data_IF_464734624395
#
_entry.id   IF_464734624395
#
_cell.length_a   1.000
_cell.length_b   1.000
_cell.length_c   1.000
_cell.angle_alpha   90.00
_cell.angle_beta   90.00
_cell.angle_gamma   90.00
#
_symmetry.space_group_name_H-M   'P 1'
#
loop_
_entity.id
_entity.type
_entity.pdbx_description
1 polymer ?
#
# COMPACT_ATOMS: atom_id res chain seq x y z
N UNK A 1 13.48 -4.86 33.03
CA UNK A 1 13.15 -5.46 31.58
C UNK A 1 12.82 -6.27 30.74
N UNK A 2 11.96 -6.91 30.15
CA UNK A 2 10.98 -8.14 29.66
C UNK A 2 11.70 -8.34 28.12
N UNK A 3 12.26 -8.84 27.79
CA UNK A 3 13.14 -9.15 26.46
C UNK A 3 11.56 -10.50 25.73
N UNK A 4 11.29 -10.91 26.85
CA UNK A 4 10.26 -12.11 26.25
C UNK A 4 9.04 -11.97 25.14
N UNK A 5 9.03 -12.80 24.27
CA UNK A 5 7.32 -12.64 23.77
C UNK A 5 6.40 -13.00 24.06
N UNK A 6 5.06 -12.30 24.35
CA UNK A 6 4.10 -13.25 24.53
C UNK A 6 4.02 -14.78 23.87
N UNK A 7 3.09 -15.55 24.74
CA UNK A 7 2.33 -16.81 24.57
C UNK A 7 1.96 -16.51 22.78
N UNK A 8 1.10 -15.44 22.26
CA UNK A 8 0.29 -15.22 20.95
C UNK A 8 1.35 -14.63 20.16
N UNK A 9 2.57 -13.63 20.30
CA UNK A 9 3.51 -13.05 19.62
C UNK A 9 4.29 -14.56 19.28
N UNK A 10 4.48 -15.25 20.29
CA UNK A 10 4.82 -16.77 19.81
C UNK A 10 4.75 -17.45 18.80
N UNK A 11 2.99 -17.99 19.01
CA UNK A 11 2.66 -18.52 17.93
C UNK A 11 2.18 -17.89 16.77
N UNK A 12 1.72 -16.44 16.61
CA UNK A 12 2.15 -15.21 15.64
C UNK A 12 3.01 -16.03 14.63
N UNK A 13 4.54 -15.32 15.55
CA UNK A 13 5.75 -15.85 14.55
C UNK A 13 5.89 -17.12 14.30
N UNK A 14 5.66 -18.47 14.78
CA UNK A 14 5.60 -19.81 14.06
C UNK A 14 4.78 -19.94 13.00
N UNK A 15 3.61 -19.21 13.45
CA UNK A 15 2.23 -19.24 12.08
C UNK A 15 3.02 -18.89 10.96
N UNK A 16 3.32 -17.39 10.65
CA UNK A 16 3.93 -16.75 9.76
C UNK A 16 4.94 -17.68 9.55
N UNK A 17 5.98 -18.22 9.58
CA UNK A 17 7.23 -19.29 9.33
C UNK A 17 7.00 -20.37 9.01
N UNK A 18 5.99 -20.78 9.34
CA UNK A 18 5.34 -21.85 8.76
C UNK A 18 5.00 -21.77 7.47
N UNK A 19 4.06 -20.78 7.47
CA UNK A 19 3.67 -20.21 6.04
C UNK A 19 4.68 -19.99 4.89
N UNK A 20 5.59 -19.10 5.21
CA UNK A 20 6.87 -18.47 4.77
C UNK A 20 7.56 -19.77 3.83
N UNK A 21 7.67 -20.82 4.66
CA UNK A 21 8.62 -22.10 4.68
C UNK A 21 8.12 -23.02 3.59
N UNK A 22 6.63 -23.06 3.86
CA UNK A 22 5.89 -23.89 2.84
C UNK A 22 5.08 -23.85 1.82
N UNK A 23 4.86 -21.46 1.87
CA UNK A 23 3.94 -21.35 0.96
C UNK A 23 5.11 -20.63 -0.12
N UNK A 24 5.67 -19.55 0.71
CA UNK A 24 6.86 -18.61 0.03
C UNK A 24 8.08 -19.38 -1.03
N UNK A 25 8.56 -20.18 0.27
CA UNK A 25 10.21 -20.35 -0.40
C UNK A 25 10.47 -21.15 -1.21
N UNK A 26 9.09 -22.16 -1.88
CA UNK A 26 8.95 -23.04 -2.51
C UNK A 26 9.22 -22.52 -4.41
N UNK A 27 8.79 -21.33 -4.11
CA UNK A 27 7.85 -20.40 -5.34
C UNK A 27 9.13 -19.12 -5.91
N UNK A 28 9.91 -18.49 -4.39
CA UNK A 28 9.91 -17.41 -4.76
C UNK A 28 11.28 -17.02 -5.94
N UNK A 29 12.24 -17.94 -6.00
CA UNK A 29 12.70 -17.96 -7.37
C UNK A 29 12.28 -17.68 -8.57
N UNK A 30 10.89 -18.05 -8.74
CA UNK A 30 9.71 -18.02 -9.79
C UNK A 30 9.32 -16.64 -9.91
N UNK A 31 8.77 -16.56 -8.76
CA UNK A 31 8.27 -15.14 -8.73
C UNK A 31 9.38 -13.52 -8.99
N UNK A 32 10.37 -14.34 -8.44
CA UNK A 32 11.27 -12.99 -8.35
C UNK A 32 12.17 -13.12 -10.06
N UNK A 33 12.21 -14.12 -10.42
CA UNK A 33 12.44 -14.33 -12.34
C UNK A 33 11.61 -13.75 -13.54
N UNK A 34 10.14 -13.93 -12.81
CA UNK A 34 8.88 -13.13 -13.38
C UNK A 34 8.35 -11.69 -13.60
N UNK A 35 8.95 -11.07 -12.48
CA UNK A 35 8.61 -10.06 -12.22
C UNK A 35 6.98 -10.02 -11.91
N UNK A 36 6.42 -10.77 -11.24
CA UNK A 36 4.87 -11.03 -11.13
C UNK A 36 4.91 -10.84 -9.72
N UNK A 37 3.46 -10.02 -9.40
CA UNK A 37 2.63 -9.87 -8.23
C UNK A 37 2.42 -11.14 -7.94
N UNK A 38 2.24 -11.84 -6.72
CA UNK A 38 1.65 -13.32 -6.46
C UNK A 38 0.06 -13.19 -5.45
N UNK A 39 -0.57 -13.07 -6.42
CA UNK A 39 -2.56 -12.49 -6.14
C UNK A 39 -2.39 -13.86 -5.63
N UNK A 40 -2.17 -15.08 -6.07
CA UNK A 40 -2.18 -16.46 -5.33
C UNK A 40 -1.59 -16.85 -3.71
N UNK A 41 -0.84 -15.73 -3.15
CA UNK A 41 -0.05 -16.08 -1.94
C UNK A 41 -1.30 -14.92 -1.19
N UNK A 42 -0.99 -13.52 -1.61
CA UNK A 42 -2.28 -12.59 -1.17
C UNK A 42 -3.08 -13.43 -0.23
N UNK A 43 -4.12 -13.69 -1.61
CA UNK A 43 -5.17 -14.38 -1.53
C UNK A 43 -4.80 -15.09 0.05
N UNK A 44 -3.78 -16.19 0.13
CA UNK A 44 -3.88 -17.21 1.31
C UNK A 44 -3.33 -16.33 2.56
N UNK A 45 -2.54 -14.93 2.52
CA UNK A 45 -1.89 -14.03 3.02
C UNK A 45 -3.22 -13.28 3.85
N UNK A 46 -4.41 -13.27 3.21
CA UNK A 46 -5.62 -12.56 3.63
C UNK A 46 -6.42 -13.53 4.32
N UNK A 47 -6.39 -14.62 4.15
CA UNK A 47 -6.86 -16.02 4.95
C UNK A 47 -6.44 -15.82 6.52
N UNK A 48 -4.98 -15.64 6.65
CA UNK A 48 -4.61 -15.43 7.25
C UNK A 48 -4.35 -13.96 8.62
N UNK A 49 -4.65 -12.97 7.90
CA UNK A 49 -5.07 -11.40 8.53
C UNK A 49 -4.11 -11.41 8.22
N UNK A 50 -3.22 -11.01 7.38
CA UNK A 50 -1.62 -10.33 6.69
C UNK A 50 -1.54 -9.80 6.43
N UNK A 51 -2.75 -9.44 5.02
CA UNK A 51 -3.29 -8.16 4.42
C UNK A 51 -3.56 -6.96 5.37
N UNK A 52 -3.32 -5.72 4.92
CA UNK A 52 -3.55 -4.65 6.14
C UNK A 52 -3.78 -5.54 7.38
N UNK A 53 -2.67 -6.14 8.09
CA UNK A 53 -2.63 -6.66 9.96
C UNK A 53 -3.01 -5.84 10.61
N UNK A 54 -2.64 -4.10 10.70
CA UNK A 54 -2.93 -3.35 11.24
C UNK A 54 -3.75 -2.54 11.19
N UNK A 55 -5.16 -3.25 10.37
CA UNK A 55 -6.29 -2.98 10.13
C UNK A 55 -7.47 -3.17 11.33
N UNK A 56 -8.38 -2.37 12.37
CA UNK A 56 -8.82 -2.59 13.43
C UNK A 56 -10.32 -3.77 13.13
N UNK A 57 -10.25 -4.71 14.38
CA UNK A 57 -11.41 -6.21 13.78
C UNK A 57 -12.33 -5.25 13.40
N UNK A 58 -12.99 -3.78 13.65
CA UNK A 58 -14.35 -3.70 13.55
C UNK A 58 -14.55 -3.59 12.27
N UNK A 59 -13.12 -3.56 10.75
CA UNK A 59 -13.49 -3.01 9.57
C UNK A 59 -12.91 -4.60 9.06
N UNK A 60 -13.20 -5.63 9.90
CA UNK A 60 -12.59 -6.93 9.14
C UNK A 60 -11.55 -7.18 9.23
N UNK A 61 -10.25 -6.49 9.74
CA UNK A 61 -8.63 -6.62 9.66
C UNK A 61 -8.49 -7.65 11.29
N UNK A 62 -7.34 -8.08 11.17
CA UNK A 62 -6.39 -8.67 12.40
C UNK A 62 -6.65 -8.00 13.48
N UNK A 63 -6.14 -6.46 13.65
CA UNK A 63 -6.04 -5.44 14.40
C UNK A 63 -4.73 -5.94 15.20
N UNK A 64 -3.58 -6.26 14.70
CA UNK A 64 -2.31 -6.54 15.23
C UNK A 64 -1.71 -4.97 15.33
N UNK A 65 -0.79 -5.10 16.46
CA UNK A 65 -0.17 -4.22 17.06
C UNK A 65 1.60 -3.80 16.43
N UNK A 66 1.99 -2.90 16.72
CA UNK A 66 3.67 -3.03 16.04
C UNK A 66 4.10 -3.91 16.46
N UNK A 67 4.29 -4.50 17.26
CA UNK A 67 5.69 -5.87 17.72
C UNK A 67 4.95 -6.90 16.74
N UNK A 68 3.79 -7.16 16.88
CA UNK A 68 3.15 -8.54 16.06
C UNK A 68 3.56 -8.17 14.57
N UNK A 69 3.29 -6.73 13.87
CA UNK A 69 3.87 -6.50 12.93
C UNK A 69 4.71 -6.50 12.22
N UNK A 70 5.38 -6.49 13.03
CA UNK A 70 7.09 -6.16 12.91
C UNK A 70 7.50 -8.11 13.18
N UNK A 71 6.83 -9.17 14.07
CA UNK A 71 7.32 -10.09 13.82
C UNK A 71 6.79 -10.89 12.26
N UNK A 72 6.06 -10.87 11.98
CA UNK A 72 5.20 -10.99 11.30
C UNK A 72 6.13 -10.68 9.68
N UNK A 73 6.45 -9.51 9.38
CA UNK A 73 7.25 -8.83 8.84
C UNK A 73 8.83 -9.50 8.66
N UNK A 74 9.42 -9.84 9.82
CA UNK A 74 10.75 -10.66 10.00
C UNK A 74 10.65 -11.94 9.09
N UNK A 75 9.23 -13.01 9.65
CA UNK A 75 9.28 -14.16 9.30
C UNK A 75 9.19 -14.12 7.72
N UNK A 76 8.20 -13.34 6.85
CA UNK A 76 7.29 -13.35 5.23
C UNK A 76 9.12 -12.76 4.70
N UNK A 77 9.74 -11.70 5.81
CA UNK A 77 10.72 -11.15 4.45
C UNK A 77 12.27 -12.09 5.22
N UNK A 78 12.00 -12.85 5.83
CA UNK A 78 13.40 -14.17 5.70
C UNK A 78 13.38 -15.15 4.43
N UNK A 79 11.62 -15.31 4.31
CA UNK A 79 11.52 -16.20 3.18
C UNK A 79 11.88 -15.35 2.01
N UNK A 80 11.48 -14.67 1.22
CA UNK A 80 11.65 -13.58 0.26
C UNK A 80 10.86 -12.36 0.95
N UNK A 81 11.52 -10.98 0.02
CA UNK A 81 11.10 -9.37 0.81
C UNK A 81 9.97 -9.33 -0.87
N UNK A 82 10.12 -9.96 -1.93
CA UNK A 82 9.53 -9.28 -2.97
C UNK A 82 7.85 -9.98 -2.50
N UNK A 83 7.53 -10.95 -2.26
CA UNK A 83 6.82 -11.98 -1.88
C UNK A 83 5.96 -11.27 -0.61
N UNK A 84 6.85 -11.20 0.49
CA UNK A 84 6.20 -10.35 1.90
C UNK A 84 5.98 -9.15 1.89
N UNK A 85 6.96 -8.32 1.02
CA UNK A 85 6.49 -7.11 0.78
C UNK A 85 5.02 -7.34 0.07
N UNK A 86 4.51 -7.86 -0.72
CA UNK A 86 3.60 -7.93 -1.72
C UNK A 86 2.15 -8.16 -0.83
N UNK A 87 2.07 -9.23 0.21
CA UNK A 87 1.30 -9.61 1.02
C UNK A 87 0.78 -8.70 1.87
N UNK A 88 1.99 -7.96 2.60
CA UNK A 88 1.59 -6.90 3.94
C UNK A 88 1.40 -5.65 2.99
N UNK A 89 2.37 -5.56 1.69
CA UNK A 89 2.04 -3.82 0.89
C UNK A 89 0.39 -3.84 0.47
N UNK A 90 -0.65 -5.16 0.24
CA UNK A 90 -1.92 -5.19 -0.43
C UNK A 90 -2.46 -3.89 0.41
N UNK A 91 -2.18 -3.41 1.53
CA UNK A 91 -2.90 -2.44 2.31
C UNK A 91 -1.96 -1.01 2.58
N UNK A 92 -0.78 -0.85 1.68
CA UNK A 92 -0.06 0.09 1.75
C UNK A 92 -0.55 1.57 1.56
N UNK A 93 -0.51 2.38 2.21
CA UNK A 93 -1.38 3.46 2.53
C UNK A 93 -2.60 3.72 3.13
N UNK A 94 -3.10 2.66 3.88
CA UNK A 94 -4.66 2.30 4.42
C UNK A 94 -4.22 3.15 5.43
N UNK A 95 -2.78 3.86 6.46
CA UNK A 95 -2.81 4.13 7.53
C UNK A 95 -3.50 5.32 7.50
N UNK A 96 -3.23 6.29 6.44
CA UNK A 96 -3.97 7.62 6.40
C UNK A 96 -5.71 7.37 6.42
N UNK A 97 -6.23 6.09 6.08
CA UNK A 97 -7.47 6.37 6.04
C UNK A 97 -7.82 6.07 7.25
N UNK A 98 -7.00 5.08 8.06
CA UNK A 98 -7.29 4.55 9.57
C UNK A 98 -6.91 5.54 10.78
N UNK A 99 -6.22 6.81 10.23
CA UNK A 99 -6.14 7.97 10.90
C UNK A 99 -6.80 9.26 11.11
N UNK A 100 -7.08 9.68 9.80
CA UNK A 100 -7.81 10.36 9.57
C UNK A 100 -8.82 10.45 8.45
N UNK A 101 -9.57 9.51 7.65
CA UNK A 101 -10.74 9.34 7.21
C UNK A 101 -11.76 9.42 7.94
N UNK A 102 -12.62 9.71 7.33
CA UNK A 102 -14.06 9.55 7.86
C UNK A 102 -14.94 8.25 8.29
N UNK A 103 -15.68 8.24 8.95
CA UNK A 103 -16.00 6.93 9.19
C UNK A 103 -16.22 6.09 7.91
N UNK A 104 -17.51 6.76 7.42
CA UNK A 104 -18.30 6.50 5.96
C UNK A 104 -16.76 5.91 4.77
N UNK A 105 -15.30 6.83 4.97
CA UNK A 105 -14.43 6.12 4.11
C UNK A 105 -13.70 4.96 4.90
N UNK A 106 -13.88 4.72 6.02
CA UNK A 106 -13.12 3.32 6.45
C UNK A 106 -14.03 2.52 6.62
N UNK A 107 -15.62 2.70 6.91
CA UNK A 107 -16.40 1.05 6.58
C UNK A 107 -16.15 0.81 4.80
N UNK A 108 -15.61 2.28 3.59
CA UNK A 108 -15.94 2.06 2.33
C UNK A 108 -14.61 0.98 1.76
N UNK A 109 -13.60 1.08 2.59
CA UNK A 109 -11.82 1.15 1.86
C UNK A 109 -11.42 0.14 2.77
N UNK A 110 -11.48 -0.19 4.18
CA UNK A 110 -10.66 -1.18 4.86
C UNK A 110 -11.05 -2.21 5.23
N UNK A 111 -12.37 -2.90 4.65
CA UNK A 111 -13.08 -4.62 4.78
C UNK A 111 -12.41 -4.53 3.57
N UNK A 112 -12.14 -4.43 1.91
CA UNK A 112 -11.90 -4.99 1.02
C UNK A 112 -10.11 -4.72 1.43
N UNK A 113 -9.56 -4.07 1.95
CA UNK A 113 -7.88 -4.28 2.13
C UNK A 113 -7.90 -5.18 3.14
N UNK A 114 -8.50 -5.70 3.82
CA UNK A 114 -8.36 -6.45 4.80
C UNK A 114 -8.72 -8.00 4.12
N UNK A 115 -9.90 -8.04 3.70
CA UNK A 115 -10.17 -9.27 2.83
C UNK A 115 -9.18 -9.74 1.72
N UNK A 116 -8.26 -8.76 1.09
CA UNK A 116 -7.74 -8.81 -0.11
C UNK A 116 -8.46 -8.95 -1.34
N UNK A 117 -9.64 -8.51 -1.44
CA UNK A 117 -10.78 -8.04 -2.07
C UNK A 117 -10.06 -7.06 -2.92
N UNK A 118 -8.88 -5.98 -2.28
CA UNK A 118 -8.56 -5.14 -2.86
C UNK A 118 -7.14 -5.16 -2.44
N UNK A 119 -6.69 -4.02 -3.28
CA UNK A 119 -5.10 -3.79 -3.04
C UNK A 119 -5.06 -2.41 -3.42
N UNK A 120 -4.23 -1.79 -2.49
CA UNK A 120 -3.85 -0.07 -2.65
C UNK A 120 -2.45 0.28 -2.39
N UNK A 121 -2.48 1.49 -2.83
CA UNK A 121 -0.98 2.11 -3.11
C UNK A 121 -0.98 3.62 -2.05
N UNK A 122 0.45 3.66 -1.64
CA UNK A 122 0.32 5.44 -1.26
C UNK A 122 1.37 6.15 -2.25
N UNK A 123 0.81 7.02 -3.04
CA UNK A 123 1.18 7.99 -4.19
C UNK A 123 1.89 9.18 -3.88
N UNK A 124 2.77 9.33 -3.27
CA UNK A 124 4.05 10.42 -2.33
C UNK A 124 4.68 10.59 -3.66
N UNK A 125 5.75 10.08 -4.09
CA UNK A 125 7.09 10.56 -4.91
C UNK A 125 6.74 10.26 -6.27
N UNK A 126 6.99 11.64 -6.56
CA UNK A 126 7.49 11.70 -8.24
C UNK A 126 8.80 11.94 -9.04
N UNK A 127 8.80 11.97 -9.80
CA UNK A 127 10.11 11.31 -10.82
C UNK A 127 11.24 12.41 -10.26
N UNK A 128 10.79 13.68 -10.02
CA UNK A 128 11.39 14.89 -9.64
C UNK A 128 11.99 14.67 -8.10
N UNK A 129 10.96 14.11 -7.30
CA UNK A 129 11.08 14.35 -6.05
C UNK A 129 10.47 13.32 -5.28
N UNK A 130 11.38 12.94 -4.46
CA UNK A 130 11.76 11.85 -3.52
C UNK A 130 11.67 12.18 -2.23
N UNK A 131 12.75 12.29 -1.20
CA UNK A 131 13.36 12.46 0.32
C UNK A 131 12.55 13.84 0.53
N UNK A 132 12.37 15.17 -0.32
CA UNK A 132 11.78 16.49 -0.31
C UNK A 132 10.21 16.33 -0.64
N UNK A 133 9.53 15.93 0.48
CA UNK A 133 8.11 15.44 -0.02
C UNK A 133 7.61 16.76 -0.24
N UNK A 134 8.18 18.12 0.14
CA UNK A 134 7.24 19.71 0.38
C UNK A 134 7.39 20.15 -1.36
N UNK A 135 8.20 19.70 -1.83
CA UNK A 135 8.83 20.37 -3.05
C UNK A 135 7.33 19.10 -4.63
N UNK A 136 6.49 18.38 -4.10
CA UNK A 136 5.64 17.57 -5.09
C UNK A 136 4.89 18.31 -6.24
N UNK A 137 4.46 18.43 -7.16
CA UNK A 137 3.62 19.17 -8.49
C UNK A 137 2.47 18.78 -8.66
N UNK A 138 2.25 17.26 -8.38
CA UNK A 138 0.98 16.91 -8.94
C UNK A 138 -0.21 18.08 -7.61
N UNK A 139 -0.87 18.03 -8.69
CA UNK A 139 -2.13 19.33 -8.43
C UNK A 139 -3.22 18.80 -8.34
N UNK A 140 -4.24 19.20 -7.78
CA UNK A 140 -5.57 18.82 -7.38
C UNK A 140 -6.06 20.05 -7.36
N UNK A 141 -7.30 20.42 -7.85
CA UNK A 141 -7.82 21.99 -8.16
C UNK A 141 -9.34 21.62 -8.05
N UNK A 142 -9.77 22.53 -7.34
CA UNK A 142 -11.35 22.00 -7.28
C UNK A 142 -11.84 23.12 -8.48
N UNK A 143 -13.03 21.76 -8.81
CA UNK A 143 -14.20 22.40 -9.88
C UNK A 143 -15.69 21.61 -9.15
N UNK A 144 -16.46 22.85 -8.88
CA UNK A 144 -17.55 22.55 -8.32
C UNK A 144 -17.31 21.79 -6.44
N UNK A 145 -18.20 20.65 -6.97
CA UNK A 145 -17.99 19.14 -5.75
C UNK A 145 -16.78 18.20 -6.12
N UNK A 146 -15.88 18.29 -7.00
CA UNK A 146 -14.40 17.53 -7.17
C UNK A 146 -13.42 18.30 -7.66
N UNK A 147 -12.04 17.64 -6.81
CA UNK A 147 -11.05 17.62 -7.69
C UNK A 147 -10.86 17.25 -8.70
N UNK A 148 -9.97 18.20 -9.46
CA UNK A 148 -9.23 17.80 -11.06
C UNK A 148 -8.32 17.77 -10.56
N UNK A 149 -7.24 16.40 -10.78
CA UNK A 149 -6.29 15.82 -10.83
C UNK A 149 -4.97 15.83 -11.61
N UNK A 150 -4.07 16.49 -11.62
CA UNK A 150 -3.05 16.41 -12.74
C UNK A 150 -1.37 16.50 -11.82
N UNK A 151 -0.83 14.99 -12.45
CA UNK A 151 0.21 15.10 -12.02
C UNK A 151 1.07 13.40 -12.57
N UNK A 152 2.85 13.49 -12.20
CA UNK A 152 2.53 12.00 -12.03
C UNK A 152 3.20 11.58 -10.92
N UNK A 153 3.20 10.74 -10.61
CA UNK A 153 3.42 9.98 -9.63
C UNK A 153 4.74 8.73 -10.09
N UNK A 154 5.81 8.31 -9.05
CA UNK A 154 6.64 7.50 -9.50
C UNK A 154 7.42 6.58 -8.57
N UNK A 155 7.45 5.53 -8.76
CA UNK A 155 8.20 4.33 -7.71
C UNK A 155 6.58 3.76 -6.88
N UNK A 156 5.53 3.42 -7.66
CA UNK A 156 4.48 3.37 -6.35
C UNK A 156 4.35 2.14 -6.12
N UNK A 157 4.30 1.57 -5.13
CA UNK A 157 4.01 0.27 -4.87
C UNK A 157 2.49 -0.46 -4.93
N UNK A 158 2.71 -1.54 -6.30
CA UNK A 158 1.16 -1.93 -6.40
C UNK A 158 0.95 -1.04 -7.58
N UNK A 159 1.10 -0.10 -7.94
CA UNK A 159 1.00 0.79 -9.04
C UNK A 159 0.20 0.60 -10.33
N UNK A 160 0.46 -0.79 -10.71
CA UNK A 160 -0.18 -1.41 -12.11
C UNK A 160 -1.44 -2.26 -11.82
N UNK A 161 -1.41 -2.88 -10.15
CA UNK A 161 -2.14 -3.80 -9.60
C UNK A 161 -3.40 -3.27 -8.37
N UNK A 162 -2.68 -2.06 -8.41
CA UNK A 162 -3.77 -1.67 -7.08
C UNK A 162 -5.10 -0.54 -7.83
N UNK A 163 -6.43 -1.00 -6.49
CA UNK A 163 -7.60 -0.91 -6.60
C UNK A 163 -7.89 0.87 -6.79
N UNK A 164 -7.30 1.67 -5.90
CA UNK A 164 -6.96 3.02 -5.18
C UNK A 164 -6.04 3.28 -4.52
N UNK A 165 -5.40 4.42 -4.79
CA UNK A 165 -3.98 5.18 -4.28
C UNK A 165 -4.91 6.26 -3.39
N UNK A 166 -4.01 6.00 -2.67
CA UNK A 166 -3.99 7.69 -1.38
C UNK A 166 -2.67 8.55 -2.14
N UNK A 167 -3.03 9.89 -2.83
CA UNK A 167 -2.35 10.19 -3.44
C UNK A 167 -1.90 11.74 -2.66
N UNK A 168 -1.09 12.19 -2.51
CA UNK A 168 -0.60 13.57 -1.72
C UNK A 168 -0.51 14.52 -3.19
N UNK A 169 -1.18 15.25 -3.28
CA UNK A 169 -1.50 16.32 -4.39
C UNK A 169 -1.29 17.97 -3.74
N UNK A 170 -0.94 18.93 -4.11
CA UNK A 170 -0.78 20.49 -3.59
C UNK A 170 -2.02 21.15 -4.18
N UNK A 171 -2.57 21.40 -2.84
CA UNK A 171 -4.42 21.88 -3.29
C UNK A 171 -4.28 23.66 -3.38
N UNK A 172 -3.57 24.12 -2.30
CA UNK A 172 -3.43 25.20 -1.96
C UNK A 172 -2.19 25.73 -2.60
N UNK A 173 -1.55 26.17 -3.63
CA UNK A 173 -0.19 26.38 -3.89
C UNK A 173 -0.11 27.95 -3.08
N UNK A 174 -0.99 28.68 -2.75
CA UNK A 174 -0.62 30.31 -1.91
C UNK A 174 -0.32 30.14 -0.85
N UNK A 175 -0.64 28.94 0.40
CA UNK A 175 -0.60 28.80 1.48
C UNK A 175 0.70 28.91 2.11
N UNK A 176 0.38 29.99 3.25
CA UNK A 176 2.24 30.05 4.03
C UNK A 176 2.18 28.84 4.69
N UNK A 177 3.97 28.63 4.80
CA UNK A 177 4.61 27.68 5.12
C UNK A 177 4.78 26.60 4.44
N UNK A 178 6.16 26.38 4.19
CA UNK A 178 6.35 25.06 3.09
C UNK A 178 5.67 23.79 3.43
N UNK A 179 5.27 23.48 4.85
CA UNK A 179 4.54 22.22 4.93
C UNK A 179 2.47 22.15 5.09
N UNK A 180 2.67 23.38 4.33
CA UNK A 180 1.12 23.81 4.21
C UNK A 180 1.28 23.80 2.69
N UNK A 181 -0.38 23.69 2.28
CA UNK A 181 -1.47 23.49 1.08
C UNK A 181 -1.44 22.03 0.67
N UNK A 182 -1.41 21.17 1.47
CA UNK A 182 -1.19 19.68 0.36
C UNK A 182 -2.16 19.27 1.14
N UNK A 183 -2.91 18.63 0.44
CA UNK A 183 -3.87 17.04 1.07
C UNK A 183 -3.64 15.94 0.56
N UNK A 184 -3.62 14.71 1.20
CA UNK A 184 -3.99 13.52 0.54
C UNK A 184 -5.47 13.07 -0.24
N UNK A 185 -5.87 12.76 -1.55
CA UNK A 185 -6.62 12.28 -2.07
C UNK A 185 -7.05 10.83 -2.48
N UNK A 186 -8.03 10.08 -2.45
CA UNK A 186 -7.67 9.17 -2.69
C UNK A 186 -8.54 8.78 -3.53
N UNK A 187 -7.82 8.32 -5.14
CA UNK A 187 -7.96 7.99 -6.21
C UNK A 187 -7.96 6.56 -6.93
N UNK A 188 -9.38 6.23 -7.01
CA UNK A 188 -9.62 5.03 -7.56
C UNK A 188 -9.24 4.94 -9.15
N UNK A 189 -8.36 3.78 -9.24
CA UNK A 189 -7.64 3.31 -11.07
C UNK A 189 -8.21 3.36 -11.39
N UNK A 190 -9.59 3.38 -11.95
CA UNK A 190 -10.52 2.82 -13.08
C UNK A 190 -10.74 3.99 -13.33
N UNK A 191 -10.71 5.57 -12.90
CA UNK A 191 -11.34 7.17 -13.26
C UNK A 191 -10.37 7.10 -14.46
N UNK A 192 -11.47 7.69 -15.50
CA UNK A 192 -10.77 8.58 -16.95
C UNK A 192 -9.55 9.34 -16.50
N UNK A 193 -8.44 9.04 -16.98
CA UNK A 193 -7.75 10.15 -17.21
C UNK A 193 -6.45 9.46 -16.02
N UNK A 194 -6.66 8.02 -15.39
CA UNK A 194 -5.64 7.44 -14.40
C UNK A 194 -4.69 6.42 -15.60
N UNK A 195 -3.69 6.55 -15.71
CA UNK A 195 -3.02 5.75 -16.27
C UNK A 195 -1.39 4.92 -15.46
N UNK A 196 -1.37 3.43 -15.71
CA UNK A 196 -0.10 2.90 -15.21
C UNK A 196 0.82 2.57 -16.19
N UNK A 197 2.11 2.91 -15.70
CA UNK A 197 2.86 2.00 -16.40
C UNK A 197 3.97 1.41 -15.87
N UNK A 198 3.86 -0.12 -15.85
CA UNK A 198 4.82 -0.88 -14.98
C UNK A 198 6.06 -0.59 -15.05
N UNK A 199 6.93 -0.56 -13.99
CA UNK A 199 8.51 -0.37 -13.85
C UNK A 199 9.19 -2.02 -13.91
N UNK A 200 9.44 -2.44 -14.43
CA UNK A 200 10.11 -3.97 -14.71
C UNK A 200 11.75 -3.37 -14.71
N UNK A 201 12.52 -4.79 -14.50
CA UNK A 201 13.86 -4.80 -14.63
C UNK A 201 14.61 -4.36 -13.23
N UNK A 202 14.05 -3.85 -12.40
CA UNK A 202 14.82 -3.57 -10.90
C UNK A 202 15.53 -4.57 -10.50
N UNK A 203 16.39 -4.04 -9.15
CA UNK A 203 17.59 -4.91 -9.41
C UNK A 203 16.99 -6.64 -8.29
N UNK A 204 15.83 -6.13 -7.93
CA UNK A 204 15.60 -7.19 -6.47
C UNK A 204 14.08 -6.35 -6.28
N UNK A 205 13.56 -7.28 -5.14
CA UNK A 205 12.32 -7.42 -4.47
C UNK A 205 11.21 -7.01 -5.88
N UNK A 206 11.57 -7.88 -7.03
CA UNK A 206 10.87 -8.18 -8.25
C UNK A 206 9.98 -8.51 -8.26
N UNK A 207 8.94 -9.75 -7.27
CA UNK A 207 7.93 -10.19 -6.99
C UNK A 207 6.62 -8.69 -6.63
N UNK A 208 7.07 -7.98 -6.06
CA UNK A 208 6.42 -6.35 -5.82
C UNK A 208 6.49 -5.60 -7.07
N UNK A 209 5.04 -5.43 -7.02
CA UNK A 209 4.63 -4.35 -7.98
C UNK A 209 5.22 -2.97 -7.35
N UNK A 210 5.28 -2.07 -9.42
CA UNK A 210 6.00 -1.11 -9.07
C UNK A 210 5.52 -0.14 -10.00
N UNK A 211 5.22 1.10 -10.05
CA UNK A 211 4.75 1.88 -11.76
C UNK A 211 5.20 2.56 -11.25
N UNK A 212 5.21 3.66 -12.89
CA UNK A 212 4.92 4.99 -12.76
C UNK A 212 3.51 5.50 -12.84
N UNK A 213 2.73 6.30 -11.96
CA UNK A 213 0.82 6.65 -12.56
C UNK A 213 1.13 7.99 -13.14
N UNK A 214 0.27 8.50 -13.87
CA UNK A 214 -0.16 9.24 -14.65
C UNK A 214 -1.51 9.76 -14.10
N UNK A 215 -1.98 11.18 -13.94
CA UNK A 215 -3.15 11.85 -13.72
C UNK A 215 -3.20 12.85 -14.18
N UNK A 216 -4.18 12.50 -15.67
CA UNK A 216 -4.95 13.63 -16.30
C UNK A 216 -6.21 14.00 -16.60
N UNK A 217 -6.26 15.23 -15.81
CA UNK A 217 -7.75 15.39 -15.43
C UNK A 217 -8.27 14.70 -14.58
N UNK A 218 -7.62 13.63 -13.82
CA UNK A 218 -8.75 12.79 -13.33
C UNK A 218 -9.41 13.47 -11.97
N UNK A 219 -10.80 13.60 -12.06
CA UNK A 219 -12.05 14.18 -11.28
C UNK A 219 -12.73 13.09 -10.33
N UNK A 220 -12.13 13.91 -8.80
CA UNK A 220 -12.66 12.53 -7.32
C UNK A 220 -13.17 13.95 -6.67
N UNK A 221 -14.55 13.05 -6.16
CA UNK A 221 -15.38 13.95 -5.40
C UNK A 221 -14.77 14.63 -4.27
#
# INVERSE_FOLDING_TARGET
>A
MDFELSEEQRQIREEVRRFADNEIRPVAKEYDREEKAPFDLIEKGAEMGLCGAQIPIEYGGAGYEMLDVALIVEELYAADPGIGGSILGTAFGSEAIIAFGTEDQKERWLPDLASGDAICGSAISEPDTGSDVSSVSTRAEKDGDEWVINGNKMWITNGSIGDFFVVLCKTDPEADGRYNGFSQIVVESDRDGFESDKITGKMGIRASDTAELILDDVRVP
#
